data_IF_922544371676
#
_entry.id   IF_922544371676
#
_cell.length_a   1.000
_cell.length_b   1.000
_cell.length_c   1.000
_cell.angle_alpha   90.00
_cell.angle_beta   90.00
_cell.angle_gamma   90.00
#
_symmetry.space_group_name_H-M   'P 1'
#
loop_
_entity.id
_entity.type
_entity.pdbx_description
1 polymer ?
#
# COMPACT_ATOMS: atom_id res chain seq x y z
N UNK A 1 21.78 -28.77 -17.49
CA UNK A 1 20.20 -27.94 -18.17
C UNK A 1 19.61 -28.38 -16.63
N UNK A 2 19.13 -27.06 -16.27
CA UNK A 2 18.36 -27.21 -15.33
C UNK A 2 18.37 -25.61 -15.02
N UNK A 3 17.33 -24.89 -15.34
CA UNK A 3 17.50 -23.28 -15.45
C UNK A 3 16.64 -22.90 -14.03
N UNK A 4 17.75 -22.47 -13.00
CA UNK A 4 16.99 -21.65 -12.21
C UNK A 4 17.28 -19.97 -12.85
N UNK A 5 15.80 -19.78 -13.32
CA UNK A 5 15.47 -18.32 -13.74
C UNK A 5 15.70 -17.72 -12.61
N UNK A 6 15.67 -16.18 -13.08
CA UNK A 6 15.61 -15.51 -11.87
C UNK A 6 14.94 -15.41 -11.13
N UNK A 7 14.43 -15.51 -9.71
CA UNK A 7 13.93 -15.36 -9.23
C UNK A 7 13.41 -14.32 -8.79
N UNK A 8 12.02 -14.09 -9.57
CA UNK A 8 11.23 -12.93 -9.25
C UNK A 8 10.70 -12.87 -7.86
N UNK A 9 11.76 -11.60 -7.40
CA UNK A 9 11.01 -11.30 -5.57
C UNK A 9 10.26 -10.98 -6.05
N UNK A 10 8.82 -11.59 -5.92
CA UNK A 10 7.49 -11.81 -5.52
C UNK A 10 7.88 -10.85 -3.91
N UNK A 11 7.79 -9.86 -4.03
CA UNK A 11 7.48 -9.21 -2.69
C UNK A 11 6.65 -8.31 -2.69
N UNK A 12 5.62 -8.57 -1.97
CA UNK A 12 4.09 -7.86 -1.98
C UNK A 12 3.83 -6.72 -1.29
N UNK A 13 4.21 -5.51 -1.21
CA UNK A 13 4.80 -4.10 -0.99
C UNK A 13 3.91 -2.84 -0.90
N UNK A 14 3.31 -2.89 -0.60
CA UNK A 14 1.77 -1.81 -0.77
C UNK A 14 1.99 -0.73 0.45
N UNK A 15 1.88 0.16 -0.02
CA UNK A 15 1.90 1.28 0.86
C UNK A 15 0.74 1.41 1.94
N UNK A 16 1.15 1.51 3.57
CA UNK A 16 0.09 1.82 4.39
C UNK A 16 0.20 2.66 4.73
N UNK A 17 -0.62 3.44 5.12
CA UNK A 17 -1.09 4.70 6.04
C UNK A 17 -1.32 4.44 7.35
N UNK A 18 -0.50 5.08 8.29
CA UNK A 18 -1.18 4.91 9.67
C UNK A 18 -1.95 5.90 9.80
N UNK A 19 -2.96 6.11 10.20
CA UNK A 19 -3.93 7.16 10.55
C UNK A 19 -4.15 7.42 11.76
N UNK A 20 -3.81 6.76 12.31
CA UNK A 20 -3.91 7.46 13.96
C UNK A 20 -2.77 7.73 14.96
N UNK A 21 -1.92 7.16 14.37
CA UNK A 21 -0.41 7.60 14.65
C UNK A 21 0.18 6.95 16.15
N UNK A 22 -0.73 5.98 16.22
CA UNK A 22 0.17 5.56 17.15
C UNK A 22 0.96 3.78 17.19
N UNK A 23 1.48 3.71 15.83
CA UNK A 23 1.60 2.40 15.08
C UNK A 23 0.98 2.03 14.02
N UNK A 24 1.20 0.76 13.47
CA UNK A 24 0.86 -0.19 12.46
C UNK A 24 1.10 -1.32 12.87
N UNK A 25 0.00 -1.99 13.70
CA UNK A 25 -0.47 -3.08 14.41
C UNK A 25 -0.59 -4.44 13.20
N UNK A 26 0.02 -4.84 12.68
CA UNK A 26 0.33 -6.40 11.64
C UNK A 26 -0.19 -7.51 11.73
N UNK A 27 -0.19 -8.41 11.39
CA UNK A 27 -0.82 -9.87 11.10
C UNK A 27 0.78 -10.80 11.06
N UNK A 28 0.60 -11.94 11.25
CA UNK A 28 1.69 -13.05 10.55
C UNK A 28 0.86 -13.43 8.94
N UNK A 29 1.12 -14.50 8.37
CA UNK A 29 0.53 -14.70 7.18
C UNK A 29 -0.50 -15.70 7.43
N UNK A 30 -0.31 -16.69 8.85
CA UNK A 30 -1.69 -17.64 9.03
C UNK A 30 -2.42 -16.80 9.73
N UNK A 31 -2.11 -15.72 10.29
CA UNK A 31 -3.04 -14.65 10.82
C UNK A 31 -3.79 -13.89 9.73
N UNK A 32 -3.43 -13.48 8.90
CA UNK A 32 -3.66 -12.53 7.61
C UNK A 32 -4.84 -12.97 7.02
N UNK A 33 -4.95 -12.48 5.67
CA UNK A 33 -5.97 -12.41 4.95
C UNK A 33 -6.16 -12.91 3.43
N UNK A 34 -6.95 -13.58 2.90
CA UNK A 34 -6.63 -14.58 1.40
C UNK A 34 -6.61 -12.68 0.29
N UNK A 35 -5.61 -12.62 -0.42
CA UNK A 35 -5.64 -11.22 -0.91
C UNK A 35 -5.45 -11.80 -2.66
N UNK A 36 -6.09 -11.50 -3.72
CA UNK A 36 -5.10 -11.73 -5.08
C UNK A 36 -4.35 -10.33 -5.22
N UNK A 37 -2.88 -9.90 -4.69
CA UNK A 37 -1.84 -9.06 -4.64
C UNK A 37 -1.15 -8.49 -6.11
N UNK A 38 -1.02 -9.86 -7.14
CA UNK A 38 -0.90 -10.19 -8.39
C UNK A 38 -1.89 -9.69 -9.14
N UNK A 39 -3.10 -9.85 -8.87
CA UNK A 39 -4.06 -10.31 -10.17
C UNK A 39 -4.06 -11.07 -10.69
N UNK A 40 -3.83 -12.08 -10.35
CA UNK A 40 -4.04 -13.83 -10.65
C UNK A 40 -4.91 -14.05 -11.20
N UNK A 41 -6.30 -13.81 -10.37
CA UNK A 41 -7.44 -14.15 -9.72
C UNK A 41 -7.46 -15.45 -8.66
N UNK A 42 -6.14 -15.66 -8.16
CA UNK A 42 -6.07 -16.73 -7.05
C UNK A 42 -5.50 -16.10 -6.23
N UNK A 43 -6.03 -16.00 -5.02
CA UNK A 43 -5.80 -15.22 -4.14
C UNK A 43 -4.98 -16.32 -2.99
N UNK A 44 -3.77 -15.77 -2.27
CA UNK A 44 -3.03 -15.50 -1.86
C UNK A 44 -3.40 -15.89 -0.52
N UNK A 45 -2.66 -16.44 0.88
CA UNK A 45 -2.68 -16.06 2.18
C UNK A 45 -1.73 -15.00 2.25
N UNK A 46 -1.99 -13.90 3.12
CA UNK A 46 -0.56 -12.90 2.91
C UNK A 46 -0.94 -12.48 4.77
N UNK A 47 0.24 -12.10 5.50
CA UNK A 47 0.13 -11.18 6.73
C UNK A 47 -0.83 -9.67 6.23
N UNK A 48 -1.21 -8.93 6.92
CA UNK A 48 -1.78 -8.33 6.85
C UNK A 48 -1.95 -6.30 7.83
N UNK A 49 -2.65 -5.95 7.85
CA UNK A 49 -2.90 -5.11 8.87
C UNK A 49 -4.18 -6.11 9.94
N UNK A 50 -3.74 -6.05 11.76
CA UNK A 50 -4.94 -6.59 12.45
C UNK A 50 -6.16 -6.03 12.15
N UNK A 51 -6.94 -7.16 12.78
CA UNK A 51 -8.32 -6.82 12.84
C UNK A 51 -9.00 -5.76 13.78
N UNK A 52 -9.49 -4.89 13.38
CA UNK A 52 -9.56 -3.29 14.18
C UNK A 52 -8.49 -2.17 13.76
N UNK A 53 -7.65 -2.61 13.46
CA UNK A 53 -6.09 -1.44 13.00
C UNK A 53 -7.24 -0.32 12.38
N UNK A 54 -6.39 0.61 12.26
CA UNK A 54 -7.17 2.17 12.04
C UNK A 54 -6.15 2.29 10.71
N UNK A 55 -5.31 1.59 10.44
CA UNK A 55 -4.16 1.94 9.22
C UNK A 55 -4.78 1.54 8.05
N UNK A 56 -4.54 1.86 7.13
CA UNK A 56 -5.05 1.84 5.68
C UNK A 56 -4.28 1.84 4.75
N UNK A 57 -5.14 0.65 3.69
CA UNK A 57 -3.79 0.62 1.85
C UNK A 57 -4.02 1.69 1.47
N UNK A 58 -2.70 2.52 0.62
CA UNK A 58 -3.58 3.51 -0.39
C UNK A 58 -3.64 3.00 -1.23
N UNK A 59 -4.83 3.10 -2.07
CA UNK A 59 -5.75 2.44 -3.08
C UNK A 59 -6.04 3.55 -4.00
N UNK A 60 -6.42 2.67 -5.54
CA UNK A 60 -7.18 3.93 -6.72
C UNK A 60 -7.95 2.49 -7.42
N UNK A 61 -9.48 2.88 -7.18
CA UNK A 61 -10.01 1.61 -8.22
C UNK A 61 -10.05 2.15 -9.48
N UNK A 62 -8.50 1.19 -10.31
CA UNK A 62 -8.20 1.55 -11.46
C UNK A 62 -9.19 0.91 -12.16
N UNK A 63 -9.84 0.17 -12.42
CA UNK A 63 -10.46 -0.86 -13.21
C UNK A 63 -11.95 0.17 -13.12
N UNK A 64 -12.62 1.32 -11.90
CA UNK A 64 -14.27 1.36 -11.86
C UNK A 64 -14.71 0.87 -11.75
N UNK A 65 -14.84 -0.51 -11.01
CA UNK A 65 -15.35 -1.56 -10.35
C UNK A 65 -16.00 -1.03 -9.19
N UNK A 66 -15.50 0.23 -8.47
CA UNK A 66 -16.34 0.39 -7.03
C UNK A 66 -15.97 -0.50 -6.11
N UNK A 67 -14.20 -1.21 -6.24
CA UNK A 67 -14.27 -2.25 -5.33
C UNK A 67 -12.48 -1.95 -5.59
N UNK A 68 -11.42 -2.77 -4.29
CA UNK A 68 -10.31 -2.70 -4.40
C UNK A 68 -10.10 -4.33 -4.43
N UNK A 69 -9.98 -4.79 -5.44
CA UNK A 69 -9.80 -6.38 -5.40
C UNK A 69 -8.26 -7.28 -5.71
N UNK A 70 -7.39 -6.60 -6.46
CA UNK A 70 -6.00 -6.66 -6.15
C UNK A 70 -4.94 -5.87 -5.71
N UNK A 71 -3.60 -6.66 -5.95
CA UNK A 71 -2.70 -5.32 -5.02
C UNK A 71 -1.81 -4.61 -6.38
N UNK A 72 -2.82 -4.60 -7.50
CA UNK A 72 -2.23 -3.45 -8.82
C UNK A 72 -2.73 -2.66 -8.28
N UNK A 73 -4.25 -2.40 -7.49
CA UNK A 73 -5.41 -1.21 -7.07
C UNK A 73 -4.81 -0.61 -6.03
N UNK A 74 -3.54 -1.30 -5.07
CA UNK A 74 -3.08 -0.96 -4.20
C UNK A 74 -2.04 0.04 -5.14
N UNK A 75 -1.40 1.13 -3.82
CA UNK A 75 0.24 1.52 -4.51
C UNK A 75 0.72 0.40 -4.12
N UNK A 76 1.30 -0.24 -5.02
CA UNK A 76 2.69 -1.37 -4.92
C UNK A 76 3.60 -1.56 -6.01
N UNK A 77 4.70 -2.27 -5.89
CA UNK A 77 5.35 -2.97 -6.99
C UNK A 77 4.39 -3.95 -8.44
N UNK A 78 3.36 -4.26 -7.34
CA UNK A 78 2.13 -4.72 -8.59
C UNK A 78 1.19 -3.53 -9.31
N UNK A 79 1.37 -2.78 -9.00
CA UNK A 79 0.54 -1.29 -9.82
C UNK A 79 1.51 -1.31 -10.92
N UNK A 80 0.80 -1.08 -11.95
CA UNK A 80 1.56 -1.04 -13.58
C UNK A 80 2.33 0.30 -13.16
N UNK A 81 3.96 0.58 -13.35
CA UNK A 81 4.62 1.54 -13.40
C UNK A 81 5.66 1.45 -13.94
N UNK A 82 6.60 2.37 -15.02
CA UNK A 82 7.68 2.63 -15.32
C UNK A 82 9.17 2.01 -14.84
N UNK A 83 9.93 1.08 -15.91
CA UNK A 83 11.16 1.07 -15.47
C UNK A 83 10.84 -1.27 -15.30
N UNK A 84 12.16 -1.34 -14.71
CA UNK A 84 12.37 -2.95 -14.42
C UNK A 84 11.51 -3.46 -13.19
N UNK A 85 10.83 -4.73 -13.14
CA UNK A 85 10.26 -5.03 -12.36
C UNK A 85 10.86 -5.05 -10.72
N UNK A 86 12.10 -5.36 -10.68
CA UNK A 86 12.37 -5.37 -9.49
C UNK A 86 13.35 -4.12 -8.80
N UNK A 87 12.56 -2.73 -9.96
CA UNK A 87 12.58 -1.90 -9.11
C UNK A 87 11.66 -1.09 -9.07
N UNK A 88 10.48 -1.80 -9.05
CA UNK A 88 8.93 -1.23 -8.85
C UNK A 88 9.06 -1.01 -6.92
N UNK A 89 7.82 0.12 -7.21
CA UNK A 89 7.71 0.19 -5.67
C UNK A 89 6.36 1.05 -5.57
N UNK A 90 6.09 1.00 -4.26
CA UNK A 90 4.18 1.72 -4.22
C UNK A 90 4.70 3.74 -4.21
N UNK A 91 5.61 3.93 -3.80
CA UNK A 91 6.21 5.11 -4.17
C UNK A 91 6.28 6.02 -5.64
N UNK A 92 6.89 4.85 -6.48
CA UNK A 92 7.22 5.13 -7.74
C UNK A 92 6.24 5.50 -8.44
N UNK A 93 5.23 4.46 -7.89
CA UNK A 93 3.42 4.33 -8.69
C UNK A 93 2.99 5.44 -8.69
N UNK A 94 3.38 5.95 -7.16
CA UNK A 94 2.69 7.17 -6.80
C UNK A 94 3.02 8.30 -7.33
N UNK A 95 4.02 8.63 -7.75
CA UNK A 95 5.03 9.78 -8.53
C UNK A 95 4.58 9.82 -9.83
N UNK A 96 4.30 8.55 -10.57
CA UNK A 96 3.38 8.86 -12.08
C UNK A 96 2.10 9.82 -11.44
N UNK A 97 1.55 9.75 -10.92
CA UNK A 97 0.48 11.01 -10.50
C UNK A 97 0.85 11.93 -10.49
N UNK A 98 1.89 12.67 -9.70
CA UNK A 98 2.23 14.36 -9.69
C UNK A 98 3.13 14.95 -11.16
N UNK A 99 3.23 13.64 -11.66
CA UNK A 99 3.86 14.60 -13.26
C UNK A 99 2.39 15.04 -14.02
N UNK A 100 3.31 16.22 -14.93
CA UNK A 100 2.08 17.17 -15.60
C UNK A 100 0.54 16.20 -16.77
N UNK A 101 1.95 15.48 -17.28
CA UNK A 101 1.06 14.32 -18.26
C UNK A 101 0.16 13.56 -17.63
N UNK A 102 0.22 13.24 -16.54
CA UNK A 102 -0.78 12.35 -15.65
C UNK A 102 -1.95 13.66 -14.99
N UNK A 103 -1.77 14.90 -15.23
CA UNK A 103 -2.94 15.56 -14.23
C UNK A 103 -1.76 16.21 -12.57
N UNK A 104 -0.81 16.15 -12.55
CA UNK A 104 -0.18 16.65 -11.44
C UNK A 104 0.67 17.54 -12.00
N UNK A 105 1.13 18.37 -10.85
CA UNK A 105 2.26 19.74 -10.99
C UNK A 105 3.43 19.25 -10.70
N UNK A 106 4.33 18.57 -10.38
CA UNK A 106 5.37 18.08 -10.59
C UNK A 106 6.43 18.65 -9.26
N UNK A 107 5.58 18.75 -7.92
CA UNK A 107 6.32 19.55 -6.52
C UNK A 107 6.43 18.31 -6.16
N UNK A 108 6.64 17.26 -6.07
CA UNK A 108 6.70 15.99 -4.93
C UNK A 108 6.11 15.98 -4.36
N UNK A 109 5.00 16.32 -3.94
CA UNK A 109 3.69 15.59 -3.26
C UNK A 109 2.20 15.42 -4.50
N UNK A 110 1.48 14.14 -2.94
CA UNK A 110 0.73 14.04 -3.92
C UNK A 110 -0.38 15.02 -3.06
N UNK A 111 -1.30 16.27 -3.36
CA UNK A 111 -2.28 17.17 -3.03
C UNK A 111 -3.54 17.36 -3.84
N UNK A 112 -4.17 18.67 -3.58
CA UNK A 112 -5.36 18.64 -4.17
C UNK A 112 -5.41 19.98 -5.46
N UNK A 113 -3.97 19.54 -5.70
CA UNK A 113 -3.43 20.20 -6.75
C UNK A 113 -3.33 19.49 -8.08
N UNK A 114 -3.41 17.65 -7.42
CA UNK A 114 -3.51 16.92 -8.62
C UNK A 114 -4.46 16.30 -8.84
N UNK A 115 -4.81 15.59 -10.01
CA UNK A 115 -6.31 15.07 -10.91
C UNK A 115 -6.19 13.91 -9.74
N UNK A 116 -5.50 13.60 -9.64
CA UNK A 116 -5.71 12.12 -8.77
C UNK A 116 -6.30 11.82 -7.66
N UNK A 117 -5.69 13.14 -6.75
CA UNK A 117 -6.12 13.30 -5.48
C UNK A 117 -7.58 12.75 -5.00
N UNK A 118 -8.49 13.64 -5.43
CA UNK A 118 -10.25 13.27 -5.28
C UNK A 118 -10.23 12.06 -5.59
N UNK A 119 -9.82 11.21 -6.28
CA UNK A 119 -9.76 9.79 -6.49
C UNK A 119 -9.18 8.50 -5.55
N UNK A 120 -8.41 9.31 -4.99
CA UNK A 120 -7.27 7.95 -4.01
C UNK A 120 -8.20 7.99 -3.06
N UNK A 121 -7.92 6.60 -2.14
CA UNK A 121 -8.73 6.32 -1.49
C UNK A 121 -8.03 5.27 0.06
N UNK A 122 -8.45 5.28 1.06
CA UNK A 122 -7.23 4.77 1.88
C UNK A 122 -8.73 3.75 2.07
N UNK A 123 -8.05 2.14 2.34
CA UNK A 123 -8.67 0.98 2.77
C UNK A 123 -8.61 0.32 3.90
N UNK A 124 -9.11 0.88 4.52
CA UNK A 124 -8.91 0.44 6.00
C UNK A 124 -10.19 -1.02 6.15
N UNK A 125 -9.30 -2.07 6.32
CA UNK A 125 -10.26 -3.33 6.23
C UNK A 125 -10.46 -4.03 7.86
N UNK A 126 -11.49 -3.18 8.34
CA UNK A 126 -11.94 -3.23 9.87
C UNK A 126 -12.39 -4.74 9.85
N UNK A 127 -13.14 -5.25 9.25
CA UNK A 127 -13.46 -6.70 9.71
C UNK A 127 -12.40 -8.28 9.25
N UNK A 128 -11.24 -7.41 8.51
CA UNK A 128 -10.20 -8.55 8.67
C UNK A 128 -10.40 -9.30 7.43
N UNK A 129 -11.47 -9.08 6.53
CA UNK A 129 -11.57 -10.32 5.55
C UNK A 129 -10.52 -10.00 4.06
N UNK A 130 -10.01 -9.14 3.99
CA UNK A 130 -9.30 -8.72 2.80
C UNK A 130 -10.19 -8.53 1.76
N UNK A 131 -11.64 -7.55 1.45
CA UNK A 131 -12.04 -7.57 1.11
C UNK A 131 -12.62 -6.17 0.64
N UNK A 132 -12.44 -5.26 0.13
CA UNK A 132 -13.07 -3.93 0.23
C UNK A 132 -14.27 -3.58 0.78
N UNK A 133 -14.94 -4.23 1.68
CA UNK A 133 -16.48 -3.62 2.02
C UNK A 133 -16.97 -2.58 1.91
N UNK A 134 -18.38 -1.83 1.62
CA UNK A 134 -18.90 -0.90 1.97
C UNK A 134 -18.84 -0.38 3.41
N UNK A 135 -17.94 0.92 3.32
CA UNK A 135 -17.83 1.66 4.35
C UNK A 135 -16.32 1.74 5.03
N UNK A 136 -15.70 0.69 4.30
CA UNK A 136 -14.22 0.62 4.64
C UNK A 136 -12.94 1.56 3.82
N UNK A 137 -13.94 1.86 2.90
CA UNK A 137 -13.05 2.82 1.92
C UNK A 137 -13.31 3.95 2.14
N UNK A 138 -12.12 4.98 2.18
CA UNK A 138 -12.28 6.56 2.46
C UNK A 138 -11.62 7.18 1.56
N UNK A 139 -11.96 8.22 0.84
CA UNK A 139 -11.19 9.20 0.51
C UNK A 139 -10.01 10.19 0.92
N UNK A 140 -8.63 10.14 0.95
CA UNK A 140 -7.70 10.93 1.63
C UNK A 140 -8.28 12.19 1.85
N UNK A 141 -9.40 13.16 1.53
CA UNK A 141 -9.92 14.20 2.23
C UNK A 141 -10.97 13.79 3.31
N UNK A 142 -11.49 12.52 3.36
CA UNK A 142 -12.36 11.89 4.31
C UNK A 142 -11.64 10.99 5.35
N UNK A 143 -10.09 10.75 5.22
CA UNK A 143 -9.49 10.01 5.99
C UNK A 143 -9.06 11.54 6.92
N UNK A 144 -8.79 13.19 6.39
CA UNK A 144 -8.47 14.09 6.81
C UNK A 144 -6.96 14.44 6.36
N UNK A 145 -6.61 14.01 5.32
CA UNK A 145 -4.95 13.68 4.63
C UNK A 145 -5.25 14.43 4.15
N UNK A 146 -4.25 15.56 3.91
CA UNK A 146 -4.22 17.05 3.35
C UNK A 146 -3.18 16.65 2.17
N UNK A 147 -2.11 15.99 2.57
CA UNK A 147 -0.86 15.58 1.41
C UNK A 147 -0.29 14.70 1.58
N UNK A 148 0.22 13.56 0.53
CA UNK A 148 1.37 12.68 0.62
C UNK A 148 2.81 13.13 0.34
N UNK A 149 3.66 13.01 0.50
CA UNK A 149 5.26 13.41 0.01
C UNK A 149 5.85 12.70 -0.62
N UNK A 150 6.21 12.62 -1.89
CA UNK A 150 6.82 11.63 -2.57
C UNK A 150 8.12 11.74 -2.39
N UNK A 151 8.71 12.25 -1.33
CA UNK A 151 10.37 11.92 -0.45
C UNK A 151 10.38 11.24 0.35
N UNK A 152 10.50 9.81 -0.19
CA UNK A 152 10.67 8.88 0.52
C UNK A 152 11.70 8.39 0.94
N UNK A 153 12.11 7.63 2.44
CA UNK A 153 13.70 7.87 2.66
C UNK A 153 13.74 6.49 3.63
N UNK A 154 15.08 5.73 3.43
CA UNK A 154 14.54 4.27 4.16
C UNK A 154 14.62 4.57 5.71
N UNK A 155 13.64 3.53 5.82
CA UNK A 155 13.56 3.37 7.99
C UNK A 155 14.18 2.28 7.82
N UNK A 156 13.69 0.83 7.38
CA UNK A 156 14.60 -0.19 7.88
C UNK A 156 14.35 -0.90 8.72
N UNK A 157 12.70 -1.36 9.07
CA UNK A 157 12.41 -1.60 10.39
C UNK A 157 11.67 -3.39 10.00
N UNK A 158 11.43 -3.87 10.91
CA UNK A 158 10.96 -5.00 10.63
C UNK A 158 9.85 -5.44 12.06
N UNK A 159 8.55 -5.84 12.10
CA UNK A 159 7.85 -6.35 13.13
C UNK A 159 8.40 -7.76 13.36
N UNK A 160 6.85 -8.29 14.70
CA UNK A 160 7.47 -9.21 15.57
C UNK A 160 7.26 -10.37 14.40
N UNK A 161 6.07 -10.11 13.44
CA UNK A 161 5.83 -11.36 12.68
C UNK A 161 5.87 -11.43 11.22
N UNK A 162 7.35 -10.48 10.98
CA UNK A 162 8.59 -10.59 9.74
C UNK A 162 8.33 -9.48 8.79
N UNK A 163 7.20 -9.12 8.54
CA UNK A 163 6.70 -7.21 7.51
C UNK A 163 8.11 -6.63 7.95
N UNK A 164 8.38 -6.25 6.73
CA UNK A 164 9.23 -5.26 6.66
C UNK A 164 9.18 -4.04 5.74
N UNK A 165 9.33 -3.19 6.84
CA UNK A 165 8.49 -1.59 6.30
C UNK A 165 10.10 -0.93 5.90
N UNK A 166 10.37 -0.97 4.74
CA UNK A 166 11.54 -0.85 4.01
C UNK A 166 11.61 1.03 4.05
N UNK A 167 10.53 1.76 3.47
CA UNK A 167 10.97 2.93 3.17
C UNK A 167 9.49 4.35 4.01
N UNK A 168 9.29 5.29 3.65
CA UNK A 168 8.36 5.96 4.57
C UNK A 168 8.54 7.70 3.86
N UNK A 169 7.47 8.13 4.03
CA UNK A 169 7.47 9.51 3.51
C UNK A 169 6.23 10.50 4.48
N UNK A 170 6.35 11.60 4.68
CA UNK A 170 5.53 12.23 5.39
C UNK A 170 4.61 12.43 4.72
N UNK A 171 3.11 12.50 5.40
CA UNK A 171 1.52 12.21 5.16
C UNK A 171 1.38 13.84 6.23
N UNK A 172 0.85 15.03 5.45
CA UNK A 172 0.37 16.70 6.00
C UNK A 172 -1.12 16.01 6.19
N UNK A 173 -1.62 16.59 7.56
CA UNK A 173 -3.10 16.34 7.85
C UNK A 173 -4.00 17.65 8.05
N UNK A 174 -4.90 17.43 7.75
CA UNK A 174 -6.03 18.92 8.14
C UNK A 174 -6.09 20.06 9.09
N UNK A 175 -5.97 18.65 10.42
CA UNK A 175 -5.89 19.11 12.04
C UNK A 175 -4.32 19.11 12.43
N UNK A 176 -3.45 18.89 11.40
CA UNK A 176 -1.91 19.04 11.78
C UNK A 176 -0.90 20.02 11.19
N UNK A 177 -1.49 21.79 10.56
CA UNK A 177 -0.69 22.61 9.75
C UNK A 177 0.97 22.34 10.16
N UNK A 178 1.18 22.66 11.50
CA UNK A 178 2.47 22.47 11.53
C UNK A 178 3.24 21.46 11.49
N UNK A 179 2.53 20.11 11.11
CA UNK A 179 2.89 18.50 10.96
C UNK A 179 3.63 18.15 12.30
N UNK A 180 3.23 18.22 13.56
CA UNK A 180 3.75 18.25 14.51
C UNK A 180 4.02 16.34 15.14
N UNK A 181 3.08 15.94 14.48
CA UNK A 181 2.75 14.99 14.68
C UNK A 181 3.26 13.36 14.25
N UNK A 182 3.98 14.41 13.03
CA UNK A 182 4.89 13.10 11.69
C UNK A 182 4.55 11.79 12.13
N UNK A 183 3.26 11.91 11.02
CA UNK A 183 3.07 10.94 10.67
C UNK A 183 3.34 10.29 9.05
N UNK A 184 3.38 9.10 8.79
CA UNK A 184 3.88 8.40 7.52
C UNK A 184 2.95 7.48 7.21
N UNK A 185 3.55 7.97 5.53
CA UNK A 185 2.97 6.65 4.90
C UNK A 185 4.46 5.46 4.62
N UNK A 186 4.20 4.17 4.87
CA UNK A 186 5.07 3.28 4.38
C UNK A 186 5.15 2.21 3.59
N UNK A 187 5.84 2.39 2.75
CA UNK A 187 6.54 0.44 2.36
C UNK A 187 6.87 -0.76 2.80
N UNK A 188 5.51 -1.87 2.89
CA UNK A 188 5.51 -2.71 4.00
C UNK A 188 5.54 -3.90 2.95
N UNK A 189 6.69 -4.96 2.97
CA UNK A 189 7.06 -6.13 2.54
C UNK A 189 6.09 -6.84 3.35
N UNK A 190 5.04 -7.38 2.72
CA UNK A 190 4.03 -8.50 3.68
C UNK A 190 4.92 -9.81 3.22
N UNK A 191 4.02 -10.62 4.56
CA UNK A 191 4.97 -12.14 4.29
C UNK A 191 3.56 -12.82 3.90
N UNK A 192 3.54 -13.57 2.17
CA UNK A 192 3.04 -14.41 2.06
C UNK A 192 2.91 -15.54 3.04
N UNK A 193 1.91 -16.71 3.12
CA UNK A 193 1.81 -17.98 3.30
C UNK A 193 2.68 -18.92 2.48
N UNK A 194 3.61 -19.64 3.14
CA UNK A 194 4.84 -20.31 2.37
C UNK A 194 3.44 -21.74 1.70
N UNK A 195 3.74 -22.01 0.59
CA UNK A 195 2.85 -22.90 -0.20
C UNK A 195 3.66 -23.96 1.04
N UNK A 196 2.22 -25.04 1.21
CA UNK A 196 2.23 -25.94 1.88
C UNK A 196 2.92 -26.97 0.98
N UNK A 197 4.26 -27.89 1.20
CA UNK A 197 4.93 -28.60 0.48
C UNK A 197 3.81 -29.84 0.91
N UNK A 198 3.50 -30.10 -0.15
CA UNK A 198 2.32 -31.17 -0.20
C UNK A 198 3.11 -32.45 0.35
N UNK A 199 2.66 -33.05 1.47
CA UNK A 199 3.17 -34.46 2.25
C UNK A 199 3.32 -35.06 1.36
N UNK A 200 4.69 -35.73 1.35
CA UNK A 200 4.68 -36.99 0.92
C UNK A 200 4.01 -38.45 1.78
#
# INVERSE_FOLDING_TARGET
>A
MGGDGPYECFLEDPLLIDLSGDGFPMTDAKGGVNFDFFGTGKPGRVSWTAAGAQDGWLALDLNHNGKIDSGQELFSNAMAQPGPAQERLGFKALAIYDAPDHGGNGDGVIDARDAIYPKLLVWVDKNHNGVADPGELMTLQQAGIKAISLDYQPWGYSDAYGNQFRYRAQVKWNDDEDNQRQRWVYDVILIPEAASKGGK
#
